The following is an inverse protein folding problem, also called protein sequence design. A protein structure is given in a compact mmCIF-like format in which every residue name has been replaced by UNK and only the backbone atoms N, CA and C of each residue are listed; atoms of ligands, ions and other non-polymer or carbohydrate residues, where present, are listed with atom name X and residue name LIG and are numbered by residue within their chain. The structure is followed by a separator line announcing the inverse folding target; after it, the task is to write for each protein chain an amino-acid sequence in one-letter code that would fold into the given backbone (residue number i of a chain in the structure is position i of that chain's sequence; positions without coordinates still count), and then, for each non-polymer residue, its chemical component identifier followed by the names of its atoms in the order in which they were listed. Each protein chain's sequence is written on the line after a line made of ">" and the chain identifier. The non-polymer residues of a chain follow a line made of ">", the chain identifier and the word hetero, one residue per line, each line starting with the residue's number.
data_IF_644636753496
#
_entry.id   IF_644636753496
#
_cell.length_a   1.000
_cell.length_b   1.000
_cell.length_c   1.000
_cell.angle_alpha   90.00
_cell.angle_beta   90.00
_cell.angle_gamma   90.00
#
_symmetry.space_group_name_H-M   'P 1'
#
loop_
_entity.id
_entity.type
_entity.pdbx_description
1 polymer ?
#
# COMPACT_ATOMS: atom_id res chain seq x y z
N UNK A 1 -19.48 19.97 -32.68
CA UNK A 1 -18.72 19.54 -31.41
C UNK A 1 -17.75 18.86 -31.56
N UNK A 2 -16.82 18.91 -30.60
CA UNK A 2 -15.47 18.31 -30.51
C UNK A 2 -15.59 16.72 -29.54
N UNK A 3 -15.86 15.71 -29.42
CA UNK A 3 -16.07 14.67 -29.28
C UNK A 3 -15.04 14.18 -28.57
N UNK A 4 -14.89 14.68 -27.32
CA UNK A 4 -13.94 14.34 -26.03
C UNK A 4 -13.72 12.72 -26.00
N UNK A 5 -12.33 12.85 -26.43
CA UNK A 5 -11.94 11.34 -26.75
C UNK A 5 -12.69 10.49 -25.68
N UNK A 6 -13.12 9.53 -25.38
CA UNK A 6 -13.25 8.23 -24.21
C UNK A 6 -12.26 8.42 -23.43
N UNK A 7 -12.86 9.04 -22.23
CA UNK A 7 -11.63 9.08 -20.99
C UNK A 7 -12.70 7.89 -20.17
N UNK A 8 -11.49 6.95 -19.38
CA UNK A 8 -11.17 5.90 -18.34
C UNK A 8 -11.70 7.12 -17.25
N UNK A 9 -12.64 6.58 -16.14
CA UNK A 9 -12.58 6.94 -15.23
C UNK A 9 -12.23 6.11 -14.47
N UNK A 10 -10.77 6.22 -13.63
CA UNK A 10 -10.30 5.41 -12.23
C UNK A 10 -10.99 5.24 -11.29
N UNK A 11 -11.32 4.19 -10.72
CA UNK A 11 -12.02 3.86 -9.79
C UNK A 11 -13.29 4.49 -8.84
N UNK A 12 -14.54 4.38 -8.65
CA UNK A 12 -15.38 4.81 -7.86
C UNK A 12 -14.79 5.62 -6.51
N UNK A 13 -15.05 7.15 -6.46
CA UNK A 13 -14.47 7.15 -5.31
C UNK A 13 -14.91 6.66 -3.74
N UNK A 14 -16.35 5.93 -4.09
CA UNK A 14 -16.71 5.07 -3.20
C UNK A 14 -15.89 4.09 -2.19
N UNK A 15 -15.03 3.78 -3.19
CA UNK A 15 -14.01 2.88 -2.24
C UNK A 15 -12.55 2.95 -1.37
N UNK A 16 -12.56 4.67 -1.63
CA UNK A 16 -11.49 5.10 -0.95
C UNK A 16 -12.00 5.34 0.96
N UNK A 17 -11.21 4.80 1.47
CA UNK A 17 -11.28 5.04 3.23
C UNK A 17 -10.22 6.43 3.27
N UNK A 18 -10.33 6.69 4.15
CA UNK A 18 -9.85 7.99 5.04
C UNK A 18 -8.86 7.47 6.02
N UNK A 19 -7.68 7.82 6.25
CA UNK A 19 -6.87 7.76 7.37
C UNK A 19 -6.02 9.17 7.38
N UNK A 20 -6.82 9.98 8.62
CA UNK A 20 -6.75 11.45 8.90
C UNK A 20 -5.57 11.23 10.32
N UNK A 21 -4.01 11.97 9.91
CA UNK A 21 -3.00 11.74 10.37
C UNK A 21 -2.37 13.39 10.93
N UNK A 22 -2.73 13.90 12.21
CA UNK A 22 -2.50 15.42 11.53
C UNK A 22 -3.10 16.51 10.70
N UNK A 23 -2.38 17.06 10.04
CA UNK A 23 -3.26 17.79 9.02
C UNK A 23 -3.00 16.84 7.76
N UNK A 24 -2.35 15.80 7.29
CA UNK A 24 -2.89 15.33 6.54
C UNK A 24 -3.58 13.46 6.13
N UNK A 25 -4.52 13.55 5.08
CA UNK A 25 -5.11 12.58 4.81
C UNK A 25 -4.73 11.25 3.56
N UNK A 26 -4.68 10.01 4.31
CA UNK A 26 -4.26 9.09 3.52
C UNK A 26 -5.42 8.53 2.59
N UNK A 27 -6.05 8.00 1.35
CA UNK A 27 -6.63 7.54 1.29
C UNK A 27 -6.52 6.08 0.79
N UNK A 28 -7.09 5.24 1.50
CA UNK A 28 -6.76 3.52 1.30
C UNK A 28 -7.93 2.92 0.32
N UNK A 29 -7.84 1.35 -0.05
CA UNK A 29 -8.63 0.62 0.07
C UNK A 29 -8.88 -0.41 1.48
N UNK A 30 -9.79 -1.24 0.96
CA UNK A 30 -9.62 -2.72 2.05
C UNK A 30 -9.07 -3.59 1.37
N UNK A 31 -8.36 -4.04 2.52
CA UNK A 31 -7.44 -5.05 1.70
C UNK A 31 -8.29 -6.59 1.85
N UNK A 32 -8.47 -7.58 0.20
CA UNK A 32 -9.31 -8.30 0.51
C UNK A 32 -8.47 -9.56 1.17
N UNK A 33 -8.62 -10.45 1.23
CA UNK A 33 -7.89 -12.42 2.05
C UNK A 33 -7.66 -12.60 0.61
N UNK A 34 -8.20 -12.52 -0.62
CA UNK A 34 -7.44 -12.78 -2.17
C UNK A 34 -6.51 -12.01 -1.77
N UNK A 35 -6.30 -10.87 -2.04
CA UNK A 35 -5.36 -10.16 -2.26
C UNK A 35 -4.33 -10.03 -1.31
N UNK A 36 -4.47 -10.28 -0.06
CA UNK A 36 -3.42 -10.68 1.09
C UNK A 36 -2.75 -12.10 0.44
N UNK A 37 -3.60 -13.22 0.30
CA UNK A 37 -2.99 -14.45 -0.03
C UNK A 37 -2.15 -14.40 -1.71
N UNK A 38 -2.64 -13.13 -2.59
CA UNK A 38 -1.71 -13.07 -3.78
C UNK A 38 -0.50 -12.24 -3.17
N UNK A 39 -0.30 -10.82 -2.29
CA UNK A 39 0.85 -11.12 -2.00
C UNK A 39 1.50 -11.45 -1.02
N UNK A 40 1.29 -12.51 -0.59
CA UNK A 40 2.01 -13.48 0.29
C UNK A 40 2.58 -14.03 -0.77
N UNK A 41 2.17 -14.77 -1.41
CA UNK A 41 2.51 -15.79 -2.44
C UNK A 41 3.53 -15.04 -3.28
N UNK A 42 3.40 -13.50 -3.64
CA UNK A 42 4.85 -12.94 -4.92
C UNK A 42 5.50 -12.64 -3.89
N UNK A 43 5.53 -12.39 -3.04
CA UNK A 43 6.59 -12.03 -1.74
C UNK A 43 7.54 -12.76 -1.16
N UNK A 44 6.80 -13.93 -1.16
CA UNK A 44 7.75 -15.45 -0.85
C UNK A 44 9.04 -15.85 -1.13
N UNK A 45 10.15 -15.98 -0.64
CA UNK A 45 11.25 -16.31 -1.57
C UNK A 45 11.50 -17.60 -0.73
N UNK A 46 11.55 -18.37 -2.04
CA UNK A 46 12.50 -19.82 -1.79
C UNK A 46 14.39 -19.66 -1.34
N UNK A 47 14.53 -20.36 -0.28
CA UNK A 47 15.94 -19.75 0.11
C UNK A 47 16.46 -21.86 -0.46
N UNK A 48 17.59 -21.92 -0.95
CA UNK A 48 18.03 -23.16 -1.02
C UNK A 48 18.25 -23.83 0.41
N UNK A 49 18.10 -24.91 0.28
CA UNK A 49 18.49 -26.03 1.01
C UNK A 49 19.97 -26.06 1.27
N UNK A 50 20.85 -26.30 2.59
CA UNK A 50 21.85 -27.15 2.86
C UNK A 50 21.92 -28.31 2.73
N UNK A 51 23.48 -28.80 2.32
CA UNK A 51 23.45 -30.70 2.84
C UNK A 51 21.97 -31.58 3.22
N UNK A 52 21.46 -31.71 1.68
CA UNK A 52 20.41 -32.25 1.62
C UNK A 52 18.72 -31.93 1.87
N UNK A 53 18.89 -30.81 2.99
CA UNK A 53 17.56 -30.20 3.07
C UNK A 53 16.65 -29.63 1.90
N UNK A 54 15.36 -29.62 2.07
CA UNK A 54 14.08 -28.94 1.55
C UNK A 54 14.47 -27.65 1.06
N UNK A 55 14.32 -27.09 0.29
CA UNK A 55 14.40 -25.48 -0.18
C UNK A 55 13.19 -24.99 0.97
N UNK A 56 13.58 -24.10 1.62
CA UNK A 56 12.64 -23.37 2.89
C UNK A 56 12.12 -22.09 2.06
N UNK A 57 10.45 -21.91 2.46
CA UNK A 57 9.68 -20.89 1.94
C UNK A 57 9.94 -19.54 3.02
N UNK A 58 10.32 -18.42 2.48
CA UNK A 58 10.52 -17.15 3.33
C UNK A 58 9.85 -16.48 3.34
N UNK A 59 8.68 -15.76 3.75
CA UNK A 59 8.47 -14.43 3.61
C UNK A 59 8.80 -13.21 4.04
N UNK A 60 9.56 -12.48 3.93
CA UNK A 60 10.50 -11.59 4.81
C UNK A 60 9.27 -10.15 5.30
N UNK A 61 9.49 -9.94 5.97
CA UNK A 61 8.36 -9.33 6.81
C UNK A 61 8.49 -7.56 5.91
N UNK A 62 9.69 -7.33 6.13
CA UNK A 62 9.61 -5.85 5.20
C UNK A 62 9.20 -5.56 3.60
N UNK A 63 9.43 -6.86 2.81
CA UNK A 63 8.56 -7.11 1.70
C UNK A 63 7.56 -7.08 1.62
N UNK A 64 6.82 -7.94 2.76
CA UNK A 64 4.92 -7.89 2.85
C UNK A 64 4.96 -6.27 3.44
N UNK A 65 5.25 -5.87 4.00
CA UNK A 65 4.66 -4.53 4.72
C UNK A 65 4.64 -3.81 3.27
N UNK A 66 6.19 -3.45 2.56
CA UNK A 66 5.74 -2.40 1.47
C UNK A 66 4.66 -3.07 0.24
N UNK A 67 4.89 -4.17 -0.23
CA UNK A 67 3.76 -4.80 -0.77
C UNK A 67 2.45 -4.42 -0.25
N UNK A 68 2.28 -4.59 0.70
CA UNK A 68 0.62 -4.34 1.26
C UNK A 68 0.48 -3.02 0.88
N UNK A 69 1.60 -2.31 1.76
CA UNK A 69 1.71 -0.47 1.68
C UNK A 69 1.19 0.24 0.08
N UNK A 70 1.91 -0.77 -0.56
CA UNK A 70 1.94 -0.11 -2.20
C UNK A 70 0.34 -0.68 -3.02
N UNK A 71 -0.07 -1.85 -2.29
CA UNK A 71 -1.40 -2.22 -2.58
C UNK A 71 -2.57 -1.30 -1.86
N UNK A 72 -2.65 -1.02 -0.97
CA UNK A 72 -3.69 -0.39 -0.22
C UNK A 72 -4.07 1.31 -0.33
N UNK A 73 -2.69 1.36 -0.27
CA UNK A 73 -2.41 3.45 -0.22
C UNK A 73 -2.60 3.78 -1.75
N UNK A 74 -3.80 4.39 -1.98
CA UNK A 74 -4.29 5.03 -3.68
C UNK A 74 -4.15 6.48 -3.70
N UNK A 75 -3.76 7.07 -2.77
CA UNK A 75 -3.49 8.82 -2.53
C UNK A 75 -2.91 9.73 -1.21
N UNK A 76 -3.24 10.47 -0.94
CA UNK A 76 -2.88 11.64 -0.09
C UNK A 76 -3.20 12.62 -0.38
N UNK A 77 -3.43 13.68 0.68
CA UNK A 77 -3.44 15.27 0.69
C UNK A 77 -2.23 15.25 1.82
N UNK A 78 -1.88 16.84 1.43
CA UNK A 78 -1.36 17.36 2.69
C UNK A 78 0.02 16.72 3.38
N UNK A 79 0.53 16.03 2.51
CA UNK A 79 1.71 15.09 2.79
C UNK A 79 2.69 16.52 2.52
N UNK A 80 3.97 16.64 3.64
CA UNK A 80 4.92 17.31 3.43
C UNK A 80 6.04 16.67 3.72
N UNK A 81 7.35 17.33 3.36
CA UNK A 81 8.65 16.93 3.29
C UNK A 81 9.20 17.19 4.69
N UNK A 82 9.75 17.00 5.77
CA UNK A 82 9.96 17.24 7.22
C UNK A 82 10.68 18.48 6.99
N UNK A 83 11.65 18.75 6.16
CA UNK A 83 12.68 19.60 6.42
C UNK A 83 12.72 21.12 5.49
N UNK A 84 11.50 20.87 4.19
CA UNK A 84 11.53 21.73 3.25
C UNK A 84 10.13 22.46 2.99
N UNK A 85 8.73 21.54 4.09
CA UNK A 85 7.13 21.88 4.26
C UNK A 85 7.02 21.97 2.59
N UNK A 86 7.34 20.94 1.97
CA UNK A 86 7.36 21.13 0.46
C UNK A 86 5.76 19.80 0.61
N UNK A 87 4.69 20.21 -0.25
CA UNK A 87 3.93 19.35 -0.64
C UNK A 87 4.75 18.29 -1.43
N UNK A 88 4.03 17.09 -0.96
CA UNK A 88 4.89 15.69 -1.84
C UNK A 88 3.25 15.03 -2.50
N UNK A 89 3.63 15.17 -4.26
CA UNK A 89 2.56 14.49 -4.54
C UNK A 89 2.86 13.05 -4.07
N UNK A 90 1.25 12.54 -4.44
CA UNK A 90 1.48 11.10 -4.15
C UNK A 90 1.94 10.12 -5.35
N UNK A 91 3.16 9.46 -5.45
CA UNK A 91 3.73 8.49 -6.24
C UNK A 91 3.79 7.33 -5.22
N UNK A 92 4.08 6.28 -6.39
CA UNK A 92 4.18 4.90 -5.44
C UNK A 92 5.59 4.79 -4.72
N UNK A 93 6.71 5.51 -5.50
CA UNK A 93 7.74 5.64 -4.88
C UNK A 93 7.93 6.38 -3.56
N UNK A 94 6.92 7.92 -3.30
CA UNK A 94 6.74 8.14 -2.04
C UNK A 94 5.98 7.79 -1.00
N UNK A 95 4.96 7.01 -1.28
CA UNK A 95 4.56 5.81 -0.72
C UNK A 95 5.35 5.16 0.37
N UNK A 96 6.81 4.87 -0.33
CA UNK A 96 7.75 3.99 0.14
C UNK A 96 8.41 4.67 0.88
N UNK A 97 8.71 6.43 1.39
CA UNK A 97 8.75 6.59 2.65
C UNK A 97 8.11 7.03 3.56
N UNK A 98 6.55 6.48 3.47
CA UNK A 98 6.11 6.67 4.85
C UNK A 98 6.74 6.08 6.14
N UNK A 99 6.65 6.95 7.29
CA UNK A 99 7.54 6.12 8.26
C UNK A 99 6.49 4.83 9.09
N UNK A 100 7.28 4.36 9.54
CA UNK A 100 6.42 2.89 9.91
C UNK A 100 5.51 2.61 10.67
N UNK A 101 5.08 3.51 11.38
CA UNK A 101 4.03 3.93 12.29
C UNK A 101 3.12 4.22 11.18
N UNK A 102 3.03 4.58 10.34
CA UNK A 102 2.08 4.99 9.76
C UNK A 102 1.54 4.36 8.88
N UNK A 103 2.91 3.43 7.98
CA UNK A 103 2.52 2.26 7.46
C UNK A 103 1.72 0.90 8.26
N UNK A 104 2.58 0.55 9.69
CA UNK A 104 1.30 -0.14 10.10
C UNK A 104 0.18 0.49 10.83
N UNK A 105 -0.36 1.34 10.88
CA UNK A 105 -1.41 1.79 10.91
C UNK A 105 -2.55 1.98 9.59
N UNK A 106 -1.99 1.79 8.72
CA UNK A 106 -2.55 1.95 7.50
C UNK A 106 -2.95 0.33 7.08
N UNK A 107 -1.85 -0.97 7.52
CA UNK A 107 -2.17 -1.79 7.10
C UNK A 107 -3.31 -2.20 8.17
N UNK A 108 -3.23 -2.00 9.53
CA UNK A 108 -4.15 -2.80 10.07
C UNK A 108 -5.63 -1.88 9.69
N UNK A 109 -5.98 -0.58 9.46
CA UNK A 109 -6.88 0.18 9.05
C UNK A 109 -7.43 -0.46 7.70
N UNK A 110 -6.26 -0.93 7.22
CA UNK A 110 -6.89 -2.12 5.73
C UNK A 110 -7.64 -3.40 5.77
N UNK A 111 -7.04 -3.91 6.81
CA UNK A 111 -7.30 -5.08 7.40
C UNK A 111 -8.64 -5.61 8.08
N UNK A 112 -9.41 -4.26 8.62
CA UNK A 112 -10.43 -4.22 9.48
C UNK A 112 -11.06 -3.98 8.35
N UNK A 113 -12.09 -5.71 8.47
CA UNK A 113 -13.46 -5.30 7.63
C UNK A 113 -14.11 -4.89 9.12
N UNK A 114 -15.14 -3.77 8.61
CA UNK A 114 -15.54 -3.27 9.69
C UNK A 114 -17.49 -4.31 10.11
N UNK A 115 -17.92 -4.54 11.03
CA UNK A 115 -17.14 -4.94 12.38
C UNK A 115 -16.88 -6.33 13.02
#
# INVERSE_FOLDING_TARGET
>A
MKSHPPVLTLVDPGERLELRLGGSVLYYRRLSLGALAAIERQQTVYLPGQGGEPPRAVLPPAALEAALVGHVLVGWRNVTEPLAGRLVEYSPQAAGRLPAGVRALLIKKARRLNP
#
